data_IF_998904351383
#
_entry.id   IF_998904351383
#
_cell.length_a   1.000
_cell.length_b   1.000
_cell.length_c   1.000
_cell.angle_alpha   90.00
_cell.angle_beta   90.00
_cell.angle_gamma   90.00
#
_symmetry.space_group_name_H-M   'P 1'
#
loop_
_entity.id
_entity.type
_entity.pdbx_description
1 polymer ?
#
# COMPACT_ATOMS: atom_id res chain seq x y z
N UNK A 1 -11.49 9.16 -9.21
CA UNK A 1 -12.64 8.01 -9.47
C UNK A 1 -12.70 7.65 -11.25
N UNK A 2 -11.69 6.94 -11.56
CA UNK A 2 -11.77 6.13 -12.42
C UNK A 2 -9.83 5.11 -12.61
N UNK A 3 -9.07 5.41 -11.65
CA UNK A 3 -8.00 5.51 -11.83
C UNK A 3 -7.91 3.89 -10.72
N UNK A 4 -9.03 3.64 -9.65
CA UNK A 4 -9.05 2.85 -8.77
C UNK A 4 -9.80 1.75 -9.84
N UNK A 5 -9.93 1.86 -10.81
CA UNK A 5 -11.02 0.75 -12.21
C UNK A 5 -9.82 0.34 -13.27
N UNK A 6 -8.77 1.17 -13.34
CA UNK A 6 -7.50 1.44 -14.70
C UNK A 6 -6.53 0.81 -13.35
N UNK A 7 -6.09 0.61 -12.44
CA UNK A 7 -5.11 -0.17 -11.96
C UNK A 7 -5.24 -1.68 -11.72
N UNK A 8 -4.19 -2.34 -11.98
CA UNK A 8 -3.63 -3.57 -11.34
C UNK A 8 -4.00 -3.54 -9.84
N UNK A 9 -4.96 -4.79 -9.60
CA UNK A 9 -5.09 -4.87 -7.98
C UNK A 9 -3.93 -6.67 -7.96
N UNK A 10 -3.46 -6.71 -6.75
CA UNK A 10 -2.54 -7.91 -6.84
C UNK A 10 -2.49 -8.34 -5.01
N UNK A 11 -3.25 -9.39 -4.88
CA UNK A 11 -3.21 -9.60 -3.41
C UNK A 11 -1.62 -10.12 -2.87
N UNK A 12 -1.36 -9.45 -1.39
CA UNK A 12 0.18 -9.82 -0.97
C UNK A 12 0.23 -10.00 0.11
N UNK A 13 0.79 -10.71 0.77
CA UNK A 13 1.44 -10.83 2.39
C UNK A 13 2.69 -9.74 2.72
N UNK A 14 2.31 -9.33 4.09
CA UNK A 14 3.40 -8.54 4.58
C UNK A 14 4.35 -8.73 5.30
N UNK A 15 5.54 -9.05 4.77
CA UNK A 15 6.47 -9.56 5.48
C UNK A 15 6.72 -9.43 6.84
N UNK A 16 7.51 -10.07 7.70
CA UNK A 16 7.93 -10.19 9.03
C UNK A 16 8.62 -8.53 9.65
N UNK A 17 9.33 -7.70 8.65
CA UNK A 17 9.56 -6.41 8.47
C UNK A 17 8.60 -5.68 8.03
N UNK A 18 7.38 -5.75 8.47
CA UNK A 18 6.08 -4.96 7.66
C UNK A 18 5.88 -4.11 6.54
N UNK A 19 6.70 -5.17 5.58
CA UNK A 19 7.22 -4.32 3.93
C UNK A 19 6.27 -5.56 3.39
N UNK A 20 5.68 -5.19 1.96
CA UNK A 20 5.26 -5.74 0.87
C UNK A 20 6.34 -5.85 -0.05
N UNK A 21 6.92 -6.87 -0.65
CA UNK A 21 7.63 -7.28 -2.25
C UNK A 21 6.43 -7.38 -3.00
N UNK A 22 6.52 -6.26 -3.88
CA UNK A 22 5.96 -6.24 -5.33
C UNK A 22 7.21 -5.93 -6.35
N UNK A 23 6.67 -6.68 -7.79
CA UNK A 23 7.52 -6.77 -8.39
C UNK A 23 9.20 -6.52 -7.89
N UNK A 24 9.98 -5.59 -8.46
CA UNK A 24 11.27 -4.82 -8.00
C UNK A 24 11.59 -4.34 -7.17
N UNK A 25 10.00 -3.91 -6.19
CA UNK A 25 9.75 -3.24 -5.18
C UNK A 25 9.97 -3.59 -3.62
N UNK A 26 10.23 -2.69 -2.27
CA UNK A 26 10.07 -3.21 -1.37
C UNK A 26 9.11 -1.95 -0.79
N UNK A 27 7.91 -1.95 -0.25
CA UNK A 27 7.23 -1.16 -0.11
C UNK A 27 6.90 -1.28 1.84
N UNK A 28 7.55 -0.48 2.36
CA UNK A 28 7.74 -0.18 3.79
C UNK A 28 6.01 0.27 4.47
N UNK A 29 5.30 -0.40 5.11
CA UNK A 29 4.02 -0.13 5.69
C UNK A 29 4.63 1.12 7.21
N UNK A 30 4.01 2.26 7.08
CA UNK A 30 4.23 3.11 8.14
C UNK A 30 3.77 2.58 8.79
N UNK A 31 4.12 2.99 10.33
CA UNK A 31 3.42 2.80 11.67
C UNK A 31 1.70 3.27 11.97
N UNK A 32 0.75 2.71 12.48
CA UNK A 32 -0.47 3.25 11.66
C UNK A 32 -0.72 3.40 13.52
N UNK A 33 -2.38 3.84 13.65
CA UNK A 33 -2.70 4.22 15.16
C UNK A 33 -3.46 3.13 15.48
N UNK A 34 -4.24 2.42 14.65
CA UNK A 34 -5.05 1.29 14.49
C UNK A 34 -4.98 -0.26 14.87
N UNK A 35 -3.03 0.15 14.06
CA UNK A 35 -2.48 -1.67 14.69
C UNK A 35 -1.05 -1.33 14.54
N UNK A 36 -0.39 -1.81 15.38
CA UNK A 36 1.26 -1.75 15.34
C UNK A 36 1.91 -2.10 14.61
N UNK A 37 1.19 -3.20 13.74
CA UNK A 37 2.00 -4.08 12.45
C UNK A 37 1.15 -4.87 11.58
N UNK A 38 1.33 -5.24 10.51
CA UNK A 38 0.59 -5.80 9.69
C UNK A 38 1.16 -6.82 9.30
N UNK A 39 2.19 -7.35 10.06
CA UNK A 39 2.77 -8.63 9.55
C UNK A 39 1.93 -9.79 9.49
N UNK A 40 1.93 -10.60 8.25
CA UNK A 40 1.04 -11.58 7.76
C UNK A 40 -0.10 -10.98 7.01
N UNK A 41 -0.55 -9.93 7.37
CA UNK A 41 -1.40 -9.38 6.84
C UNK A 41 -1.64 -9.59 5.63
N UNK A 42 -2.97 -10.42 5.20
CA UNK A 42 -3.29 -9.99 3.51
C UNK A 42 -3.54 -8.59 3.40
N UNK A 43 -2.81 -8.19 2.43
CA UNK A 43 -3.09 -6.85 1.90
C UNK A 43 -3.29 -6.76 0.30
N UNK A 44 -3.83 -5.25 -0.73
CA UNK A 44 -4.22 -5.20 -1.73
C UNK A 44 -2.81 -4.43 -2.49
N UNK A 45 -1.84 -4.70 -3.23
CA UNK A 45 -1.36 -3.81 -3.71
C UNK A 45 -2.10 -2.61 -5.38
N UNK A 46 -2.67 -1.72 -5.17
CA UNK A 46 -3.01 -0.94 -6.50
C UNK A 46 -1.52 -0.41 -6.73
N UNK A 47 -1.64 -0.43 -8.57
CA UNK A 47 -0.84 0.00 -9.71
C UNK A 47 -1.01 1.08 -10.35
N UNK A 48 -1.21 2.07 -10.00
CA UNK A 48 -2.12 3.07 -11.20
C UNK A 48 -1.11 3.02 -12.47
N UNK A 49 -1.80 4.00 -13.50
CA UNK A 49 -1.19 3.65 -14.87
C UNK A 49 -0.14 4.62 -15.00
N UNK A 50 0.18 6.10 -13.46
CA UNK A 50 1.28 6.39 -13.73
C UNK A 50 2.19 6.03 -12.62
N UNK A 51 2.59 4.40 -12.85
CA UNK A 51 3.67 3.84 -11.87
C UNK A 51 2.86 3.84 -10.25
N UNK A 52 2.75 4.54 -9.76
CA UNK A 52 2.66 4.88 -7.91
C UNK A 52 1.60 3.97 -8.35
N UNK A 53 1.98 3.70 -6.82
CA UNK A 53 1.40 2.22 -5.92
C UNK A 53 1.03 2.70 -4.48
N UNK A 54 -0.19 2.11 -4.40
CA UNK A 54 -0.81 2.03 -2.76
C UNK A 54 -1.02 0.73 -2.14
N UNK A 55 -1.13 0.73 -0.94
CA UNK A 55 -1.46 -0.62 -0.13
C UNK A 55 -2.48 -0.16 0.42
N UNK A 56 -3.29 -1.28 0.41
CA UNK A 56 -4.65 -1.51 0.94
C UNK A 56 -4.84 -2.49 2.35
N UNK A 57 -5.59 -2.44 3.24
CA UNK A 57 -5.94 -3.57 3.88
C UNK A 57 -7.42 -3.41 4.15
N UNK A 58 -8.62 -4.26 3.74
CA UNK A 58 -9.55 -3.73 3.35
C UNK A 58 -10.06 -2.24 2.84
N UNK A 59 -10.70 -2.04 3.06
CA UNK A 59 -11.25 -0.46 2.44
C UNK A 59 -10.10 0.47 2.93
N UNK A 60 -9.29 0.33 3.86
CA UNK A 60 -8.32 1.26 4.30
C UNK A 60 -7.04 1.35 3.23
N UNK A 61 -6.45 2.47 3.00
CA UNK A 61 -5.46 2.78 2.26
C UNK A 61 -4.47 2.61 3.60
N UNK A 62 -3.26 1.87 3.45
CA UNK A 62 -2.09 1.74 4.49
C UNK A 62 -1.36 3.21 4.44
N UNK A 63 -0.84 3.18 3.06
CA UNK A 63 0.33 3.95 2.46
C UNK A 63 0.09 4.29 0.86
N UNK A 64 1.13 5.38 0.17
CA UNK A 64 1.05 5.41 -1.17
C UNK A 64 2.56 5.60 -1.29
N UNK A 65 2.96 5.13 -2.45
CA UNK A 65 4.48 5.42 -2.88
C UNK A 65 4.57 5.94 -4.69
N UNK A 66 5.48 6.44 -4.85
CA UNK A 66 5.62 6.71 -6.14
C UNK A 66 6.62 5.69 -6.60
N UNK A 67 6.38 5.79 -8.18
CA UNK A 67 7.02 4.81 -9.05
C UNK A 67 9.05 4.03 -8.64
N UNK A 68 9.26 4.71 -8.00
CA UNK A 68 11.03 4.24 -7.35
C UNK A 68 10.44 3.27 -6.24
N UNK A 69 8.87 3.72 -5.35
CA UNK A 69 9.01 2.69 -4.34
C UNK A 69 9.12 3.59 -2.87
N UNK A 70 9.42 4.55 -3.05
CA UNK A 70 9.59 5.68 -1.83
C UNK A 70 8.12 6.16 -1.22
N UNK A 71 7.79 5.96 -0.07
CA UNK A 71 6.73 6.49 0.07
C UNK A 71 6.12 7.93 -0.05
N UNK A 72 4.48 8.62 -0.78
CA UNK A 72 4.65 9.66 -1.27
C UNK A 72 3.89 9.87 0.72
N UNK A 73 4.63 10.93 1.22
CA UNK A 73 4.05 11.69 2.20
C UNK A 73 2.66 12.06 2.34
N UNK A 74 1.40 11.07 2.37
CA UNK A 74 0.29 11.18 1.90
C UNK A 74 -0.54 11.45 3.96
N UNK A 75 -0.39 13.19 3.98
CA UNK A 75 -0.62 13.50 5.40
C UNK A 75 -2.38 12.89 5.77
N UNK A 76 -2.93 12.61 4.76
CA UNK A 76 -4.03 12.42 5.07
C UNK A 76 -4.89 10.90 5.18
N UNK A 77 -3.98 10.72 6.86
CA UNK A 77 -5.15 9.87 7.51
C UNK A 77 -6.52 10.30 7.58
N UNK A 78 -7.49 9.84 7.03
CA UNK A 78 -8.79 9.48 7.08
C UNK A 78 -10.01 8.92 6.47
N UNK A 79 -10.46 7.79 6.97
CA UNK A 79 -12.07 7.87 7.14
C UNK A 79 -12.29 6.52 6.81
N UNK A 80 -12.86 6.30 7.74
CA UNK A 80 -14.36 5.24 8.31
C UNK A 80 -14.50 5.33 9.80
#
# INVERSE_FOLDING_TARGET
MLEDVLCIQEERVVGNDNTVRYRNRILQIPADRHRHHYVKARVRVHEYPDDTLAVFHGPRRLARYAPDGNPIDDADQQAA
#
